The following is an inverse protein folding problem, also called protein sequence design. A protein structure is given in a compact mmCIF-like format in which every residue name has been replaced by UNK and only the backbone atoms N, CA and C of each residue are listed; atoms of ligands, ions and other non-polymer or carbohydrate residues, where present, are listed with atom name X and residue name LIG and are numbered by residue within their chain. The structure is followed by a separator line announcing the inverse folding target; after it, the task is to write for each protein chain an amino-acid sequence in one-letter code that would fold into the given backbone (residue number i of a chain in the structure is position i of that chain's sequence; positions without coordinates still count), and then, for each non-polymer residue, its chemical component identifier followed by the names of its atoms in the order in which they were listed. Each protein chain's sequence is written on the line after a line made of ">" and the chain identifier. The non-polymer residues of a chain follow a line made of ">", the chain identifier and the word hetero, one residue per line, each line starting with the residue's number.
data_IF_363413660954
#
_entry.id   IF_363413660954
#
_cell.length_a   1.000
_cell.length_b   1.000
_cell.length_c   1.000
_cell.angle_alpha   90.00
_cell.angle_beta   90.00
_cell.angle_gamma   90.00
#
_symmetry.space_group_name_H-M   'P 1'
#
loop_
_entity.id
_entity.type
_entity.pdbx_description
1 polymer ?
#
# COMPACT_ATOMS: atom_id res chain seq x y z
N UNK A 1 7.15 -14.88 -14.01
CA UNK A 1 6.31 -14.84 -12.52
C UNK A 1 7.03 -15.47 -11.48
N UNK A 2 7.25 -14.68 -10.13
CA UNK A 2 8.05 -15.68 -9.63
C UNK A 2 7.38 -16.05 -7.98
N UNK A 3 7.45 -17.13 -7.63
CA UNK A 3 6.92 -18.03 -6.42
C UNK A 3 7.74 -17.43 -5.07
N UNK A 4 6.99 -16.43 -4.51
CA UNK A 4 7.46 -15.79 -3.00
C UNK A 4 7.53 -16.87 -2.41
N UNK A 5 6.54 -17.55 -1.85
CA UNK A 5 6.46 -18.53 -0.75
C UNK A 5 4.84 -19.63 -0.93
N UNK A 6 4.46 -20.49 -0.56
CA UNK A 6 3.48 -20.88 -0.46
C UNK A 6 3.27 -21.31 1.29
N UNK A 7 1.81 -20.66 2.08
CA UNK A 7 1.16 -20.89 3.23
C UNK A 7 -0.08 -21.49 2.98
N UNK A 8 -0.31 -22.06 4.15
CA UNK A 8 -1.52 -22.97 4.38
C UNK A 8 -2.65 -22.42 5.01
N UNK A 9 -3.57 -21.33 4.10
CA UNK A 9 -4.73 -20.93 4.66
C UNK A 9 -5.72 -21.31 5.18
N UNK A 10 -5.86 -22.26 5.63
CA UNK A 10 -6.60 -22.98 6.66
C UNK A 10 -6.16 -22.67 8.09
N UNK A 11 -4.95 -22.64 8.29
CA UNK A 11 -4.49 -21.70 9.22
C UNK A 11 -4.18 -20.25 9.43
N UNK A 12 -4.85 -19.86 8.83
CA UNK A 12 -4.32 -18.34 8.56
C UNK A 12 -6.18 -17.95 9.04
N UNK A 13 -6.18 -16.64 9.39
CA UNK A 13 -7.20 -15.95 9.55
C UNK A 13 -7.30 -14.14 8.64
N UNK A 14 -8.39 -13.69 8.52
CA UNK A 14 -8.34 -12.00 8.22
C UNK A 14 -9.32 -11.67 9.20
N UNK A 15 -9.04 -10.53 9.89
CA UNK A 15 -9.87 -9.51 10.90
C UNK A 15 -9.73 -7.95 10.38
N UNK A 16 -10.88 -7.90 10.13
CA UNK A 16 -11.16 -6.58 9.49
C UNK A 16 -11.63 -5.75 10.89
N UNK A 17 -11.03 -4.35 10.54
CA UNK A 17 -10.68 -3.67 11.70
C UNK A 17 -11.11 -2.21 11.51
N UNK A 18 -11.32 -1.81 12.27
CA UNK A 18 -12.05 0.00 12.04
C UNK A 18 -11.25 0.75 13.27
N UNK A 19 -10.81 2.06 12.34
CA UNK A 19 -10.12 2.98 13.14
C UNK A 19 -11.39 3.72 13.66
N UNK A 20 -10.99 3.81 14.81
CA UNK A 20 -12.15 5.06 15.44
C UNK A 20 -11.14 6.49 14.79
N UNK A 21 -11.80 7.24 14.19
CA UNK A 21 -11.83 8.85 13.13
C UNK A 21 -11.92 9.58 14.25
N UNK A 22 -12.57 9.52 15.47
CA UNK A 22 -12.91 10.72 16.35
C UNK A 22 -11.30 10.77 17.54
N UNK A 23 -10.44 10.33 17.27
CA UNK A 23 -9.20 10.21 18.04
C UNK A 23 -8.22 11.01 17.21
N UNK A 24 -7.73 11.92 17.78
CA UNK A 24 -6.52 12.67 17.26
C UNK A 24 -6.72 13.40 15.93
N UNK A 25 -7.45 14.11 15.71
CA UNK A 25 -7.35 14.93 14.24
C UNK A 25 -7.64 13.94 12.93
N UNK A 26 -7.63 12.30 13.34
CA UNK A 26 -7.64 11.41 12.32
C UNK A 26 -8.68 11.71 10.82
N UNK A 27 -9.86 12.15 11.20
CA UNK A 27 -10.85 12.89 10.46
C UNK A 27 -10.36 13.71 9.05
N UNK A 28 -9.42 14.47 9.90
CA UNK A 28 -8.92 15.69 8.74
C UNK A 28 -7.43 15.08 7.65
N UNK A 29 -7.64 13.77 7.81
CA UNK A 29 -6.35 12.76 6.96
C UNK A 29 -6.61 11.64 6.82
N UNK A 30 -8.06 10.87 6.66
CA UNK A 30 -7.85 9.37 6.88
C UNK A 30 -7.53 8.62 6.38
N UNK A 31 -7.20 8.82 5.18
CA UNK A 31 -6.38 7.98 3.88
C UNK A 31 -5.04 8.07 4.60
N UNK A 32 -4.11 9.12 5.07
CA UNK A 32 -3.07 9.46 5.18
C UNK A 32 -2.58 8.34 7.01
N UNK A 33 -3.71 8.50 8.11
CA UNK A 33 -3.98 7.92 9.32
C UNK A 33 -3.85 6.30 8.65
N UNK A 34 -4.33 5.76 8.03
CA UNK A 34 -4.95 4.60 7.20
C UNK A 34 -3.24 3.54 6.73
N UNK A 35 -2.51 4.87 6.34
CA UNK A 35 -1.48 4.34 5.54
C UNK A 35 0.10 4.51 6.44
N UNK A 36 0.07 4.79 7.44
CA UNK A 36 0.52 5.49 8.79
C UNK A 36 0.23 4.32 9.36
N UNK A 37 -0.99 3.93 9.94
CA UNK A 37 -1.12 2.77 10.63
C UNK A 37 -0.43 1.63 9.99
N UNK A 38 -0.70 1.25 8.81
CA UNK A 38 -0.38 -0.33 8.39
C UNK A 38 1.35 -0.18 8.34
N UNK A 39 2.17 1.11 7.84
CA UNK A 39 3.24 0.85 8.45
C UNK A 39 3.75 0.81 9.75
N UNK A 40 3.37 1.44 10.30
CA UNK A 40 3.75 1.36 12.28
C UNK A 40 3.31 -0.53 12.39
N UNK A 41 2.54 -0.81 12.07
CA UNK A 41 2.02 -1.95 11.95
C UNK A 41 2.98 -3.33 11.88
N UNK A 42 3.53 -2.79 10.11
CA UNK A 42 4.32 -3.90 9.55
C UNK A 42 5.91 -3.84 10.35
N UNK A 43 6.11 -2.63 11.07
CA UNK A 43 7.01 -2.48 11.60
C UNK A 43 7.16 -2.79 13.34
N UNK A 44 5.99 -2.98 13.92
CA UNK A 44 6.20 -3.76 15.15
C UNK A 44 5.93 -4.96 15.05
N UNK A 45 5.01 -5.42 14.20
CA UNK A 45 5.03 -7.16 13.75
C UNK A 45 5.64 -7.47 12.78
N UNK A 46 6.80 -7.19 12.11
CA UNK A 46 7.96 -7.76 11.26
C UNK A 46 8.23 -9.13 11.04
N UNK A 47 8.33 -9.49 12.46
CA UNK A 47 8.84 -11.20 12.24
C UNK A 47 7.56 -11.83 12.57
N UNK A 48 6.18 -11.42 13.02
CA UNK A 48 5.19 -12.32 13.20
C UNK A 48 4.33 -13.40 12.04
N UNK A 49 4.67 -13.16 10.76
CA UNK A 49 4.14 -13.64 9.76
C UNK A 49 2.75 -12.46 9.63
N UNK A 50 2.46 -11.51 10.15
CA UNK A 50 1.63 -10.99 9.82
C UNK A 50 1.72 -10.09 8.99
N UNK A 51 -0.06 -9.46 7.92
CA UNK A 51 -0.08 -8.43 7.40
C UNK A 51 -0.82 -7.56 7.16
N UNK A 52 -0.60 -6.35 6.81
CA UNK A 52 -1.63 -5.35 6.83
C UNK A 52 -2.10 -4.77 5.50
N UNK A 53 -3.14 -4.18 5.08
CA UNK A 53 -3.55 -3.79 4.66
C UNK A 53 -4.77 -2.62 4.51
N UNK A 54 -4.75 -1.29 4.19
CA UNK A 54 -5.72 -0.78 3.78
C UNK A 54 -6.66 -0.97 3.31
N UNK A 55 -8.27 -0.49 3.46
CA UNK A 55 -9.28 -0.99 2.67
C UNK A 55 -9.94 0.47 2.26
N UNK A 56 -10.84 0.08 0.93
CA UNK A 56 -11.46 1.17 0.48
C UNK A 56 -12.16 2.21 1.26
N UNK A 57 -12.35 2.03 2.20
CA UNK A 57 -13.38 2.46 3.66
C UNK A 57 -12.07 3.19 4.14
N UNK A 58 -12.46 4.57 4.34
CA UNK A 58 -10.84 4.87 4.98
C UNK A 58 -10.82 5.12 6.38
N UNK A 59 -11.90 4.23 7.37
CA UNK A 59 -11.83 4.25 8.52
C UNK A 59 -11.57 2.82 8.95
N UNK A 60 -11.45 1.94 7.79
CA UNK A 60 -11.43 0.15 7.77
C UNK A 60 -9.67 0.05 7.45
N UNK A 61 -9.13 -0.97 8.30
CA UNK A 61 -8.06 -1.59 8.02
C UNK A 61 -8.46 -3.38 7.74
N UNK A 62 -7.71 -4.35 6.73
CA UNK A 62 -7.07 -5.88 6.75
C UNK A 62 -6.51 -6.04 7.36
N UNK A 63 -6.17 -7.22 8.22
CA UNK A 63 -4.88 -7.88 8.94
C UNK A 63 -5.13 -9.44 8.41
N UNK A 64 -3.97 -10.00 8.19
CA UNK A 64 -4.19 -11.53 7.28
C UNK A 64 -2.94 -11.95 8.66
N UNK A 65 -3.24 -13.13 9.22
CA UNK A 65 -2.32 -13.67 10.32
C UNK A 65 -2.32 -15.23 10.52
N UNK A 66 -1.82 -15.92 11.62
CA UNK A 66 -1.92 -16.88 11.68
C UNK A 66 -3.09 -16.92 12.79
N UNK A 67 -3.94 -18.11 12.58
CA UNK A 67 -5.04 -18.16 13.62
C UNK A 67 -4.80 -18.15 15.12
N UNK A 68 -3.58 -18.75 15.52
CA UNK A 68 -3.22 -18.59 17.22
C UNK A 68 -3.06 -16.54 17.23
N UNK A 69 -2.83 -16.11 16.42
CA UNK A 69 -2.21 -14.67 16.58
C UNK A 69 -3.39 -13.92 16.41
N UNK A 70 -4.18 -13.97 15.56
CA UNK A 70 -5.40 -13.37 15.25
C UNK A 70 -6.93 -13.81 15.92
N UNK A 71 -7.86 -13.53 16.69
CA UNK A 71 -7.89 -11.87 17.58
C UNK A 71 -7.03 -12.16 18.71
N UNK A 72 -7.01 -12.81 18.78
CA UNK A 72 -6.65 -12.87 20.47
C UNK A 72 -5.30 -13.01 20.73
N UNK A 73 -4.34 -12.94 20.29
CA UNK A 73 -3.24 -12.97 20.65
C UNK A 73 -2.78 -11.36 21.98
N UNK A 74 -2.56 -11.71 22.71
CA UNK A 74 -2.38 -10.33 23.75
C UNK A 74 -1.24 -9.23 23.58
N UNK A 75 -0.42 -9.48 22.31
CA UNK A 75 0.04 -8.44 21.43
C UNK A 75 -0.70 -7.60 20.74
N UNK A 76 -1.34 -8.39 19.85
CA UNK A 76 -2.68 -7.66 18.76
C UNK A 76 -3.75 -7.09 19.32
N UNK A 77 -4.42 -7.86 20.57
CA UNK A 77 -5.23 -7.20 21.66
C UNK A 77 -4.88 -5.46 22.16
N UNK A 78 -3.12 -5.72 22.81
CA UNK A 78 -2.63 -4.61 23.17
C UNK A 78 -2.93 -3.46 22.10
N UNK A 79 -2.64 -3.80 20.76
CA UNK A 79 -1.76 -3.05 19.75
C UNK A 79 -3.51 -2.50 19.22
N UNK A 80 -4.27 -2.98 19.30
CA UNK A 80 -5.76 -2.59 18.91
C UNK A 80 -6.32 -1.82 20.14
N UNK A 81 -6.22 -1.76 20.93
CA UNK A 81 -6.56 -0.96 22.26
C UNK A 81 -5.69 0.49 22.01
N UNK A 82 -4.11 -0.18 22.14
CA UNK A 82 -2.97 1.51 22.03
C UNK A 82 -3.87 2.44 21.03
N UNK A 83 -4.03 1.36 19.03
CA UNK A 83 -4.44 2.59 18.47
C UNK A 83 -5.83 3.03 18.64
N UNK A 84 -6.62 2.94 18.96
CA UNK A 84 -8.08 2.75 19.40
C UNK A 84 -8.44 2.11 18.04
N UNK A 85 -8.36 1.13 17.67
CA UNK A 85 -9.08 0.09 16.56
C UNK A 85 -9.82 -1.13 17.25
N UNK A 86 -10.99 -1.01 16.79
CA UNK A 86 -11.79 -2.59 17.19
C UNK A 86 -11.83 -3.66 16.20
N UNK A 87 -11.57 -4.44 16.37
CA UNK A 87 -12.17 -5.72 15.31
C UNK A 87 -14.15 -6.07 15.17
N UNK A 88 -13.90 -6.05 13.81
CA UNK A 88 -15.41 -6.48 13.56
C UNK A 88 -16.21 -7.52 13.15
N UNK A 89 -14.75 -8.05 12.33
CA UNK A 89 -15.51 -9.17 11.78
C UNK A 89 -14.02 -9.91 11.61
N UNK A 90 -13.76 -11.53 12.10
CA UNK A 90 -13.02 -12.27 11.83
C UNK A 90 -13.32 -13.26 10.98
N UNK A 91 -12.59 -13.40 10.26
CA UNK A 91 -13.14 -14.86 8.89
C UNK A 91 -11.84 -15.76 8.39
N UNK A 92 -11.90 -16.64 7.69
CA UNK A 92 -10.92 -17.54 7.38
C UNK A 92 -10.54 -16.50 6.15
N UNK A 93 -8.91 -16.32 6.49
CA UNK A 93 -8.19 -16.13 5.19
C UNK A 93 -7.97 -16.89 4.04
N UNK A 94 -8.81 -16.12 2.89
CA UNK A 94 -8.39 -16.42 1.25
C UNK A 94 -7.70 -15.51 0.57
N UNK A 95 -7.57 -16.26 -0.74
CA UNK A 95 -6.67 -16.11 -1.41
C UNK A 95 -5.95 -14.47 -2.09
N UNK A 96 -7.43 -13.60 -2.10
CA UNK A 96 -7.54 -12.15 -2.40
C UNK A 96 -7.02 -11.22 -0.97
N UNK A 97 -7.32 -11.61 0.14
CA UNK A 97 -6.93 -11.16 1.15
C UNK A 97 -5.94 -10.78 1.50
N UNK A 98 -4.95 -12.01 1.14
CA UNK A 98 -3.83 -12.49 1.89
C UNK A 98 -2.78 -11.91 0.02
N UNK A 99 -3.29 -12.14 -0.93
CA UNK A 99 -2.62 -11.54 -2.20
C UNK A 99 -2.81 -9.56 -1.90
N UNK A 100 -3.76 -8.96 -1.36
CA UNK A 100 -3.63 -7.74 -1.27
C UNK A 100 -2.98 -7.03 -0.17
N UNK A 101 -2.60 -8.03 0.68
CA UNK A 101 -1.89 -7.87 2.21
C UNK A 101 -0.17 -7.83 2.00
N UNK A 102 0.05 -8.87 1.07
CA UNK A 102 1.21 -9.12 0.66
C UNK A 102 1.59 -7.87 -0.52
N UNK A 103 0.49 -7.88 -1.20
CA UNK A 103 0.79 -6.52 -2.39
C UNK A 103 1.15 -5.18 -1.22
N UNK A 104 0.76 -4.93 -0.40
CA UNK A 104 0.96 -3.56 0.61
C UNK A 104 2.09 -3.84 1.32
N UNK A 105 2.18 -5.23 1.99
CA UNK A 105 3.65 -4.88 2.52
C UNK A 105 4.72 -4.73 1.56
N UNK A 106 4.80 -5.51 0.42
CA UNK A 106 6.19 -5.03 -0.75
C UNK A 106 6.01 -3.72 -1.21
N UNK A 107 4.97 -2.86 -0.99
CA UNK A 107 4.92 -1.28 -0.96
C UNK A 107 5.43 -0.73 -0.16
N UNK A 108 5.29 -0.94 1.36
CA UNK A 108 5.69 -0.47 2.78
C UNK A 108 6.95 -0.72 2.48
N UNK A 109 7.39 -1.95 2.38
CA UNK A 109 8.96 -2.41 2.15
C UNK A 109 9.59 -1.49 0.87
N UNK A 110 9.21 -1.62 0.25
CA UNK A 110 10.04 -0.68 -1.16
C UNK A 110 10.30 0.87 -0.54
N UNK A 111 9.19 1.32 -0.03
CA UNK A 111 9.55 2.79 0.39
C UNK A 111 10.77 3.02 1.25
N UNK A 112 11.14 2.03 2.09
CA UNK A 112 12.34 1.93 2.87
C UNK A 112 13.21 2.03 1.62
N UNK A 113 13.16 1.79 0.64
CA UNK A 113 14.47 0.91 -0.28
C UNK A 113 14.20 2.60 -1.20
N UNK A 114 13.66 3.53 -0.91
CA UNK A 114 13.16 5.40 -1.71
C UNK A 114 12.91 4.79 -3.47
N UNK A 115 11.36 3.83 -3.14
CA UNK A 115 10.73 3.19 -4.05
C UNK A 115 9.46 4.40 -3.55
N UNK A 116 8.88 5.12 -4.84
CA UNK A 116 7.73 6.27 -4.68
C UNK A 116 6.86 5.81 -5.61
N UNK A 117 5.58 5.67 -5.11
CA UNK A 117 4.54 5.52 -5.89
C UNK A 117 3.88 6.44 -6.79
N UNK A 118 3.69 6.10 -8.00
CA UNK A 118 3.18 6.65 -9.16
C UNK A 118 2.11 6.10 -9.88
N UNK A 119 0.61 6.58 -9.19
CA UNK A 119 -0.27 5.47 -9.63
C UNK A 119 -0.09 4.01 -9.17
N UNK A 120 -0.50 3.14 -10.08
CA UNK A 120 -0.42 1.60 -9.61
C UNK A 120 1.12 1.13 -10.04
N UNK A 121 2.14 2.16 -10.41
CA UNK A 121 3.56 1.91 -10.37
C UNK A 121 4.16 2.22 -9.13
N UNK A 122 5.39 1.99 -8.91
CA UNK A 122 6.61 2.47 -8.18
C UNK A 122 7.78 2.83 -9.52
N UNK A 123 8.11 3.81 -9.01
CA UNK A 123 9.58 4.54 -9.41
C UNK A 123 10.76 4.70 -8.35
N UNK A 124 11.65 4.16 -8.13
CA UNK A 124 13.28 4.49 -7.99
C UNK A 124 13.77 6.00 -7.91
N UNK A 125 13.78 6.40 -7.06
CA UNK A 125 13.93 8.02 -7.07
C UNK A 125 15.77 8.01 -6.23
N UNK A 126 16.08 8.63 -5.85
CA UNK A 126 15.72 10.25 -5.73
C UNK A 126 15.80 11.21 -7.12
N UNK A 127 14.70 11.98 -7.06
CA UNK A 127 14.10 12.85 -8.45
C UNK A 127 14.83 14.10 -8.16
N UNK A 128 16.19 14.18 -8.24
CA UNK A 128 16.89 15.70 -7.73
C UNK A 128 16.90 16.58 -8.83
N UNK A 129 17.26 15.93 -10.56
CA UNK A 129 17.24 16.62 -11.64
C UNK A 129 16.12 18.34 -11.82
N UNK A 130 16.49 19.02 -12.17
CA UNK A 130 16.04 20.27 -12.99
C UNK A 130 15.43 19.76 -14.69
N UNK A 131 16.40 18.78 -14.98
CA UNK A 131 16.03 18.20 -16.31
C UNK A 131 15.36 17.22 -16.72
N UNK A 132 14.84 16.86 -17.53
CA UNK A 132 13.41 15.25 -17.86
C UNK A 132 14.88 14.21 -17.72
N UNK A 133 14.29 12.94 -17.07
CA UNK A 133 15.08 11.85 -16.72
C UNK A 133 14.72 11.17 -17.14
N UNK A 134 14.86 9.58 -18.12
CA UNK A 134 14.40 8.76 -18.76
C UNK A 134 14.25 7.68 -17.04
N UNK A 135 13.86 7.27 -16.24
CA UNK A 135 13.13 6.52 -15.47
C UNK A 135 12.64 5.02 -15.56
N UNK A 136 12.68 4.27 -14.31
CA UNK A 136 12.19 2.77 -14.96
C UNK A 136 11.09 2.92 -13.75
N UNK A 137 9.64 2.42 -14.01
CA UNK A 137 8.32 2.58 -13.14
C UNK A 137 8.61 0.85 -13.51
N UNK A 138 8.17 0.49 -12.01
CA UNK A 138 7.69 -0.92 -12.07
C UNK A 138 6.19 -1.33 -11.13
N UNK A 139 5.80 -2.10 -12.45
CA UNK A 139 4.55 -2.25 -12.39
C UNK A 139 4.52 -4.01 -11.72
N UNK A 140 3.63 -3.89 -10.58
CA UNK A 140 4.26 -5.10 -9.88
C UNK A 140 2.55 -5.56 -9.51
N UNK A 141 2.56 -7.28 -9.67
CA UNK A 141 0.83 -7.34 -8.93
C UNK A 141 1.27 -9.25 -8.13
N UNK A 142 0.74 -9.20 -7.22
CA UNK A 142 0.73 -10.17 -6.28
C UNK A 142 -0.70 -11.16 -6.22
N UNK A 143 -0.64 -12.25 -6.80
CA UNK A 143 -1.60 -13.40 -6.89
C UNK A 143 -1.18 -14.43 -5.95
N UNK A 144 -2.40 -14.89 -5.04
CA UNK A 144 -2.18 -16.02 -4.24
C UNK A 144 -3.30 -17.46 -5.13
N UNK A 145 -2.72 -18.66 -4.69
CA UNK A 145 -3.92 -19.50 -5.35
C UNK A 145 -4.37 -19.97 -4.27
N UNK A 146 -5.56 -20.36 -4.72
CA UNK A 146 -6.40 -21.50 -3.65
C UNK A 146 -5.87 -22.24 -2.66
N UNK A 147 -4.26 -22.86 -3.10
CA UNK A 147 -3.53 -23.74 -2.31
C UNK A 147 -2.34 -22.79 -1.70
N UNK A 148 -2.89 -21.54 -1.40
CA UNK A 148 -2.02 -20.43 -0.58
C UNK A 148 -0.61 -20.69 -1.38
N UNK A 149 -0.23 -20.71 -2.35
CA UNK A 149 0.74 -20.32 -3.40
C UNK A 149 0.78 -18.83 -3.56
N UNK A 150 2.04 -18.16 -3.37
CA UNK A 150 2.22 -16.52 -3.73
C UNK A 150 2.69 -16.20 -4.67
N UNK A 151 2.49 -16.12 -5.48
CA UNK A 151 3.61 -15.24 -6.69
C UNK A 151 3.39 -13.67 -6.58
N UNK A 152 4.74 -13.39 -7.39
CA UNK A 152 4.94 -11.98 -7.65
C UNK A 152 4.84 -11.82 -9.01
N UNK A 153 4.29 -11.15 -10.57
CA UNK A 153 4.64 -10.27 -10.98
C UNK A 153 5.24 -9.03 -11.37
N UNK A 154 6.22 -8.92 -12.12
CA UNK A 154 7.17 -7.62 -11.84
C UNK A 154 7.19 -7.22 -13.43
N UNK A 155 6.86 -6.58 -14.27
CA UNK A 155 6.76 -5.45 -15.28
C UNK A 155 7.40 -4.00 -15.33
N UNK A 156 8.65 -3.88 -15.55
CA UNK A 156 9.48 -2.86 -15.82
C UNK A 156 8.81 -2.13 -17.07
N UNK A 157 8.41 -0.97 -17.05
CA UNK A 157 8.51 0.11 -18.39
C UNK A 157 9.30 1.28 -17.87
N UNK A 158 10.16 1.68 -19.15
CA UNK A 158 10.86 3.01 -19.40
C UNK A 158 10.05 3.26 -19.35
N UNK A 159 9.80 5.09 -18.49
CA UNK A 159 9.02 6.39 -18.69
C UNK A 159 9.98 7.39 -18.94
N UNK A 160 9.92 8.61 -19.49
CA UNK A 160 10.08 10.31 -19.05
C UNK A 160 9.49 10.78 -18.21
N UNK A 161 10.43 11.32 -17.06
CA UNK A 161 10.21 12.44 -15.81
C UNK A 161 10.48 13.62 -16.24
N UNK A 162 9.70 14.53 -16.31
CA UNK A 162 9.72 15.68 -16.43
C UNK A 162 9.33 16.58 -14.79
N UNK A 163 10.59 17.66 -14.37
CA UNK A 163 10.40 18.56 -13.35
C UNK A 163 9.05 19.14 -13.65
N UNK A 164 7.90 19.17 -12.49
CA UNK A 164 6.88 20.27 -12.39
C UNK A 164 7.59 21.34 -12.51
N UNK A 165 6.83 22.58 -13.19
CA UNK A 165 7.11 23.75 -13.39
C UNK A 165 6.98 24.52 -12.21
N UNK A 166 7.54 25.36 -11.78
CA UNK A 166 7.34 26.29 -9.91
C UNK A 166 5.73 26.66 -10.16
N UNK A 167 4.91 27.00 -10.96
CA UNK A 167 3.62 27.73 -11.61
C UNK A 167 2.91 26.40 -10.81
N UNK A 168 3.26 25.07 -11.24
CA UNK A 168 1.99 23.90 -11.10
C UNK A 168 2.26 23.00 -9.67
N UNK A 169 2.75 23.99 -8.81
CA UNK A 169 2.99 23.86 -7.18
C UNK A 169 2.86 24.87 -6.72
N UNK A 170 2.00 25.14 -5.96
CA UNK A 170 2.20 26.60 -4.88
C UNK A 170 2.50 26.04 -3.68
N UNK A 171 3.79 25.87 -3.56
CA UNK A 171 4.61 25.44 -1.99
C UNK A 171 5.87 25.85 -1.99
N UNK A 172 6.08 27.01 -0.56
CA UNK A 172 7.19 27.36 -0.44
C UNK A 172 8.45 25.89 -0.15
N UNK A 173 7.87 24.85 0.16
CA UNK A 173 8.96 23.71 0.55
C UNK A 173 8.58 22.42 -1.10
N UNK A 174 9.32 21.81 -1.12
CA UNK A 174 9.14 20.76 -1.99
C UNK A 174 8.08 19.53 -1.87
N UNK A 175 7.03 19.76 -2.21
CA UNK A 175 5.96 18.48 -1.80
C UNK A 175 5.82 17.80 -3.32
N UNK A 176 5.83 16.70 -3.74
CA UNK A 176 5.92 15.78 -4.43
C UNK A 176 4.37 15.04 -5.00
N UNK A 177 3.55 16.54 -5.45
CA UNK A 177 2.19 16.05 -5.88
C UNK A 177 2.58 15.51 -7.36
N UNK A 178 2.33 13.30 -7.54
CA UNK A 178 2.65 13.07 -8.52
C UNK A 178 1.30 13.16 -9.86
N UNK A 179 1.39 13.55 -10.37
CA UNK A 179 0.34 13.59 -11.85
C UNK A 179 0.30 12.92 -12.53
N UNK A 180 -0.79 11.86 -12.46
CA UNK A 180 -1.00 10.87 -13.58
C UNK A 180 -0.86 11.23 -14.73
N UNK A 181 -0.21 10.69 -15.70
CA UNK A 181 -0.20 10.64 -17.35
C UNK A 181 -1.52 11.53 -17.78
N UNK A 182 -1.80 12.36 -18.17
CA UNK A 182 -2.93 12.93 -19.14
C UNK A 182 -3.29 11.91 -20.13
N UNK A 183 -3.80 10.87 -19.92
CA UNK A 183 -5.07 10.43 -21.11
C UNK A 183 -4.95 11.57 -22.31
N UNK A 184 -4.05 11.28 -23.10
CA UNK A 184 -4.22 12.50 -24.37
C UNK A 184 -5.24 11.88 -24.68
N UNK A 185 -6.60 12.94 -24.67
CA UNK A 185 -7.36 12.99 -25.24
C UNK A 185 -7.24 13.95 -26.31
N UNK A 186 -6.87 13.00 -27.64
CA UNK A 186 -6.76 13.47 -28.78
C UNK A 186 -8.09 14.41 -29.23
N UNK A 187 -7.56 15.58 -28.99
CA UNK A 187 -8.61 16.87 -29.95
C UNK A 187 -7.63 17.33 -30.47
N UNK A 188 -7.31 17.00 -32.01
CA UNK A 188 -7.18 17.46 -32.88
C UNK A 188 -8.17 18.86 -32.99
N UNK A 189 -7.03 20.23 -32.60
CA UNK A 189 -7.73 21.09 -33.77
C UNK A 189 -6.94 21.85 -34.39
N UNK A 190 -7.10 20.91 -35.63
CA UNK A 190 -6.81 21.60 -36.95
C UNK A 190 -7.68 23.09 -36.94
N UNK A 191 -6.62 24.17 -37.43
CA UNK A 191 -7.58 25.50 -37.95
C UNK A 191 -8.54 26.07 -37.41
N UNK A 192 -7.33 27.44 -37.58
CA UNK A 192 -7.64 28.26 -37.95
C UNK A 192 -7.07 29.49 -37.49
#
# INVERSE_FOLDING_TARGET
>A
MYKLCTINLDACRVAYLEINQNVDGRSSSPHGIQYKMCRDFFYEFSGSGTLVCPLRQLNQLMVVGRADFIPNAPTFQYWTRKQHVSVKTVDRADSLSVAECVRCGIIVWLESHQYYRCGKALIKGPFISSSAVKAVVIYFDVHCTSLGEIYLRVSPQTVYLSPLEPWQVESTAPRWVFCLPNIIAQVNFKDS
#
